data_IF_483852606985
#
_entry.id   IF_483852606985
#
_cell.length_a   1.000
_cell.length_b   1.000
_cell.length_c   1.000
_cell.angle_alpha   90.00
_cell.angle_beta   90.00
_cell.angle_gamma   90.00
#
_symmetry.space_group_name_H-M   'P 1'
#
loop_
_entity.id
_entity.type
_entity.pdbx_description
1 polymer ?
#
# COMPACT_ATOMS: atom_id res chain seq x y z
N UNK A 1 2.73 -39.66 0.32
CA UNK A 1 2.91 -38.76 -0.54
C UNK A 1 3.56 -37.55 -0.18
N UNK A 2 4.73 -36.70 -0.69
CA UNK A 2 5.17 -35.92 0.00
C UNK A 2 4.99 -34.54 -1.19
N UNK A 3 4.03 -34.02 -1.43
CA UNK A 3 3.49 -32.89 -2.03
C UNK A 3 2.52 -32.11 -1.73
N UNK A 4 2.96 -31.08 0.08
CA UNK A 4 2.16 -30.16 0.43
C UNK A 4 3.43 -28.97 1.00
N UNK A 5 4.42 -29.40 1.35
CA UNK A 5 4.99 -29.10 2.33
C UNK A 5 6.08 -28.09 1.73
N UNK A 6 6.82 -27.76 0.56
CA UNK A 6 7.55 -26.49 0.31
C UNK A 6 6.95 -25.35 0.44
N UNK A 7 5.47 -25.12 0.42
CA UNK A 7 4.98 -24.27 0.58
C UNK A 7 3.94 -23.76 1.66
N UNK A 8 3.78 -24.80 1.87
CA UNK A 8 3.10 -24.90 3.43
C UNK A 8 2.80 -23.78 4.01
N UNK A 9 3.57 -23.30 4.38
CA UNK A 9 4.23 -22.27 6.06
C UNK A 9 3.59 -21.08 5.09
N UNK A 10 4.00 -20.86 3.81
CA UNK A 10 3.63 -19.62 2.74
C UNK A 10 1.73 -19.27 3.36
N UNK A 11 1.40 -20.44 2.35
CA UNK A 11 -0.42 -20.63 2.53
C UNK A 11 -0.78 -20.33 4.10
N UNK A 12 0.19 -20.58 4.94
CA UNK A 12 -0.27 -20.27 6.53
C UNK A 12 -0.08 -18.86 6.66
N UNK A 13 1.17 -18.25 6.10
CA UNK A 13 1.16 -16.88 6.85
C UNK A 13 0.63 -16.14 6.11
N UNK A 14 0.24 -16.44 4.78
CA UNK A 14 -1.04 -15.70 4.03
C UNK A 14 -2.47 -15.42 4.23
N UNK A 15 -2.88 -17.02 4.98
CA UNK A 15 -3.97 -17.13 5.64
C UNK A 15 -3.87 -16.37 7.39
N UNK A 16 -2.98 -16.45 7.81
CA UNK A 16 -2.87 -15.69 8.90
C UNK A 16 -3.12 -13.71 8.56
N UNK A 17 -2.42 -13.80 7.53
CA UNK A 17 -2.32 -12.42 7.49
C UNK A 17 -3.85 -12.15 6.64
N UNK A 18 -4.54 -12.62 5.88
CA UNK A 18 -6.11 -12.33 5.91
C UNK A 18 -6.57 -12.33 6.96
N UNK A 19 -6.59 -13.04 8.10
CA UNK A 19 -7.70 -13.10 9.57
C UNK A 19 -6.99 -11.69 10.10
N UNK A 20 -5.64 -11.34 9.95
CA UNK A 20 -5.63 -10.59 10.74
C UNK A 20 -6.34 -8.74 10.13
N UNK A 21 -6.28 -9.51 8.83
CA UNK A 21 -7.58 -8.28 8.15
C UNK A 21 -9.02 -8.46 8.08
N UNK A 22 -9.15 -9.45 8.62
CA UNK A 22 -10.53 -9.42 9.05
C UNK A 22 -11.64 -10.17 7.55
N UNK A 23 -10.33 -10.92 6.91
CA UNK A 23 -11.00 -11.28 5.30
C UNK A 23 -11.86 -12.53 5.98
N UNK A 24 -12.78 -12.32 5.63
CA UNK A 24 -14.40 -13.70 5.94
C UNK A 24 -14.58 -14.17 5.09
N UNK A 25 -14.33 -13.74 3.97
CA UNK A 25 -14.20 -14.55 2.24
C UNK A 25 -13.23 -14.06 1.39
N UNK A 26 -13.82 -15.03 0.09
CA UNK A 26 -12.88 -14.40 -1.22
C UNK A 26 -13.96 -14.07 -2.11
N UNK A 27 -13.49 -13.43 -3.26
CA UNK A 27 -12.01 -12.59 -3.49
C UNK A 27 -12.28 -11.32 -2.60
N UNK A 28 -11.17 -11.09 -1.79
CA UNK A 28 -11.16 -10.12 -1.04
C UNK A 28 -9.47 -9.15 -1.13
N UNK A 29 -9.62 -8.04 -1.56
CA UNK A 29 -8.61 -7.37 -2.38
C UNK A 29 -8.18 -5.73 -1.15
N UNK A 30 -7.05 -5.53 -1.03
CA UNK A 30 -6.88 -4.56 -0.15
C UNK A 30 -5.94 -3.38 -1.05
N UNK A 31 -6.50 -2.59 -0.82
CA UNK A 31 -5.82 -1.75 -1.98
C UNK A 31 -4.42 -0.21 -0.48
N UNK A 32 -3.54 0.36 -0.93
CA UNK A 32 -2.56 0.47 -0.35
C UNK A 32 -2.92 0.14 1.64
N UNK A 33 -2.60 -0.98 1.71
CA UNK A 33 -3.48 -1.66 3.18
C UNK A 33 -4.50 -0.73 3.87
N UNK A 34 -5.09 0.08 3.40
CA UNK A 34 -6.00 1.01 3.93
C UNK A 34 -7.24 0.21 3.18
N UNK A 35 -7.73 0.00 2.27
CA UNK A 35 -9.26 0.31 1.47
C UNK A 35 -9.33 -1.11 1.31
N UNK A 36 -10.12 -2.12 2.03
CA UNK A 36 -10.58 -3.49 1.99
C UNK A 36 -11.91 -3.53 1.47
N UNK A 37 -11.68 -4.36 0.35
CA UNK A 37 -12.93 -4.30 -1.04
C UNK A 37 -13.15 -6.03 -0.62
N UNK A 38 -14.21 -6.46 0.02
CA UNK A 38 -14.62 -7.89 -0.01
C UNK A 38 -15.62 -8.03 -1.57
N UNK A 39 -15.42 -9.16 -1.77
CA UNK A 39 -15.87 -9.40 -2.46
C UNK A 39 -15.60 -9.47 -4.22
N UNK A 40 -16.32 -10.32 -5.31
CA UNK A 40 -16.02 -9.91 -6.69
C UNK A 40 -16.77 -8.62 -6.92
N UNK A 41 -16.29 -7.27 -6.92
CA UNK A 41 -16.54 -5.88 -7.71
C UNK A 41 -16.94 -5.58 -9.02
N UNK A 42 -17.59 -5.44 -10.07
CA UNK A 42 -17.29 -4.82 -10.90
C UNK A 42 -16.03 -4.06 -11.30
N UNK A 43 -15.53 -4.36 -12.82
CA UNK A 43 -14.40 -3.35 -12.87
C UNK A 43 -14.39 -1.97 -13.00
N UNK A 44 -15.54 -1.39 -12.95
CA UNK A 44 -15.58 0.24 -12.97
C UNK A 44 -15.81 0.88 -11.53
N UNK A 45 -16.42 -0.48 -10.30
CA UNK A 45 -16.00 0.17 -9.50
C UNK A 45 -14.75 -0.02 -8.76
N UNK A 46 -14.09 -1.04 -9.18
CA UNK A 46 -12.60 -1.35 -8.69
C UNK A 46 -11.15 -0.36 -8.91
N UNK A 47 -11.80 -0.35 -10.37
CA UNK A 47 -10.78 1.57 -11.45
C UNK A 47 -11.18 2.60 -10.36
N UNK A 48 -12.58 2.52 -9.59
CA UNK A 48 -12.83 4.03 -8.84
C UNK A 48 -12.13 4.00 -7.90
N UNK A 49 -12.27 2.70 -6.75
CA UNK A 49 -11.65 3.18 -5.63
C UNK A 49 -9.85 2.91 -5.74
N UNK A 50 -9.20 2.53 -6.97
CA UNK A 50 -8.07 2.50 -7.01
C UNK A 50 -7.57 4.12 -7.47
N UNK A 51 -8.53 4.58 -7.84
CA UNK A 51 -8.30 6.10 -8.53
C UNK A 51 -8.29 7.01 -6.76
N UNK A 52 -9.12 6.70 -5.87
CA UNK A 52 -9.75 7.16 -4.84
C UNK A 52 -8.09 6.90 -4.05
N UNK A 53 -7.38 5.64 -3.82
CA UNK A 53 -6.56 5.47 -2.82
C UNK A 53 -5.30 6.04 -3.55
N UNK A 54 -5.05 5.94 -5.40
CA UNK A 54 -4.09 7.30 -5.48
C UNK A 54 -4.18 7.98 -5.18
N UNK A 55 -5.67 9.46 -5.38
CA UNK A 55 -5.55 10.82 -4.81
C UNK A 55 -5.40 10.54 -3.61
N UNK A 56 -5.49 9.65 -3.02
CA UNK A 56 -5.61 9.98 -1.59
C UNK A 56 -4.21 9.89 -1.02
N UNK A 57 -3.15 9.39 -1.73
CA UNK A 57 -1.69 8.80 -1.29
C UNK A 57 -0.50 10.22 -1.89
N UNK A 58 -1.21 10.21 -3.69
CA UNK A 58 -0.06 11.36 -3.85
C UNK A 58 -0.80 12.60 -3.95
N UNK A 59 -1.18 12.94 -3.01
CA UNK A 59 -1.27 15.15 -3.01
C UNK A 59 -0.21 15.49 -3.70
N UNK A 60 -0.99 16.61 -4.54
CA UNK A 60 0.44 17.12 -4.87
C UNK A 60 0.52 18.45 -4.14
N UNK A 61 1.23 18.34 -3.16
CA UNK A 61 1.81 19.25 -1.72
C UNK A 61 2.56 20.56 -2.87
N UNK A 62 2.19 21.93 -2.75
CA UNK A 62 3.67 22.77 -3.10
C UNK A 62 4.44 22.96 -2.16
N UNK A 63 5.77 22.29 -2.12
CA UNK A 63 7.07 23.14 -1.19
C UNK A 63 6.39 24.30 -0.70
N UNK A 64 6.40 24.34 0.00
CA UNK A 64 6.20 25.79 1.38
C UNK A 64 6.98 25.70 2.22
N UNK A 65 8.08 26.75 2.02
CA UNK A 65 9.11 27.20 3.30
C UNK A 65 10.64 27.06 2.58
N UNK A 66 10.86 28.19 3.52
CA UNK A 66 12.89 28.49 3.26
C UNK A 66 13.14 27.26 4.35
N UNK A 67 13.07 25.56 4.37
CA UNK A 67 13.31 24.82 5.19
C UNK A 67 14.65 24.44 3.99
N UNK A 68 15.64 24.07 5.00
CA UNK A 68 17.24 23.79 4.05
C UNK A 68 16.25 21.93 3.41
N UNK A 69 16.48 21.31 2.15
CA UNK A 69 15.92 20.33 1.71
C UNK A 69 17.05 20.29 0.94
N UNK A 70 17.35 18.81 0.91
CA UNK A 70 18.38 18.36 -0.55
C UNK A 70 17.63 18.41 -1.62
N UNK A 71 18.31 19.40 -2.86
CA UNK A 71 17.96 19.28 -4.05
C UNK A 71 19.05 18.27 -4.46
N UNK A 72 18.38 18.22 -6.21
CA UNK A 72 19.31 17.71 -7.70
C UNK A 72 20.57 18.17 -7.21
N UNK A 73 20.96 19.57 -6.47
CA UNK A 73 21.91 20.57 -7.24
C UNK A 73 22.85 20.39 -5.77
N UNK A 74 21.94 19.39 -4.90
CA UNK A 74 23.41 19.15 -3.51
C UNK A 74 22.72 19.39 -2.22
N UNK A 75 22.93 19.69 -1.33
CA UNK A 75 22.32 19.63 0.72
C UNK A 75 23.20 21.43 0.73
N UNK A 76 22.44 22.22 1.04
CA UNK A 76 23.13 23.40 1.82
C UNK A 76 23.36 22.81 3.26
N UNK A 77 24.76 23.43 3.01
CA UNK A 77 25.34 23.24 4.91
C UNK A 77 25.11 24.57 5.43
N UNK A 78 25.39 24.26 6.74
CA UNK A 78 24.86 25.63 7.52
C UNK A 78 26.31 25.84 7.50
N UNK A 79 26.74 27.08 7.40
CA UNK A 79 27.57 27.97 7.52
C UNK A 79 28.09 27.79 8.79
N UNK A 80 29.44 27.64 8.83
CA UNK A 80 29.86 27.44 10.48
C UNK A 80 30.09 29.40 11.03
N UNK A 81 29.58 29.29 12.22
CA UNK A 81 29.71 30.64 13.03
C UNK A 81 30.76 30.46 13.49
#
# INVERSE_FOLDING_TARGET
>A
MPAGGQYADRVRADQGQAARLAARGVPFIVIDGRYAVPGAQDSDTLLDLLRTAWADTHPVVPVAGDAPVCGPNGCAFPERA
#
